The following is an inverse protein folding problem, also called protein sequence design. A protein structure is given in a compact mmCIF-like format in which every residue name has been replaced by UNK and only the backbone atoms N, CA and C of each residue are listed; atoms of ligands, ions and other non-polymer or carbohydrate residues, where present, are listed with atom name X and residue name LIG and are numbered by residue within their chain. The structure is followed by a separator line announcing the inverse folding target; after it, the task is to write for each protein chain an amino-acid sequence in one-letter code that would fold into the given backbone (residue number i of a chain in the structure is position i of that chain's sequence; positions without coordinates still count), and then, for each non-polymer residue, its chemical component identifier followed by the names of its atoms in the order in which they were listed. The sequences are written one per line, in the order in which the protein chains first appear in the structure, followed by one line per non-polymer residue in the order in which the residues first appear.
data_IF_883812511630
#
_entry.id   IF_883812511630
#
_cell.length_a   1.000
_cell.length_b   1.000
_cell.length_c   1.000
_cell.angle_alpha   90.00
_cell.angle_beta   90.00
_cell.angle_gamma   90.00
#
_symmetry.space_group_name_H-M   'P 1'
#
loop_
_entity.id
_entity.type
_entity.pdbx_description
1 polymer ?
#
# COMPACT_ATOMS: atom_id res chain seq x y z
N UNK A 1 -31.77 -2.25 -52.95
CA UNK A 1 -30.76 -3.47 -53.02
C UNK A 1 -29.05 -2.92 -51.86
N UNK A 2 -29.64 -3.11 -50.74
CA UNK A 2 -28.98 -2.83 -49.79
C UNK A 2 -27.31 -3.03 -50.00
N UNK A 3 -26.11 -2.42 -50.67
CA UNK A 3 -25.13 -2.55 -50.92
C UNK A 3 -24.19 -3.86 -49.94
N UNK A 4 -22.99 -4.93 -50.53
CA UNK A 4 -23.37 -5.68 -50.02
C UNK A 4 -21.62 -5.07 -48.64
N UNK A 5 -21.28 -4.08 -49.38
CA UNK A 5 -20.36 -3.24 -48.90
C UNK A 5 -20.80 -2.68 -47.73
N UNK A 6 -22.10 -2.17 -47.70
CA UNK A 6 -22.84 -1.18 -46.08
C UNK A 6 -22.79 -2.48 -45.45
N UNK A 7 -22.78 -3.61 -45.46
CA UNK A 7 -23.05 -4.40 -44.46
C UNK A 7 -21.74 -4.99 -43.96
N UNK A 8 -20.93 -5.30 -44.39
CA UNK A 8 -19.47 -5.33 -44.16
C UNK A 8 -19.33 -4.84 -42.63
N UNK A 9 -19.38 -3.13 -43.21
CA UNK A 9 -18.77 -1.82 -42.20
C UNK A 9 -19.80 -2.03 -40.73
N UNK A 10 -20.83 -2.57 -41.24
CA UNK A 10 -21.69 -2.80 -39.83
C UNK A 10 -21.17 -3.76 -38.96
N UNK A 11 -20.93 -4.90 -39.39
CA UNK A 11 -20.38 -5.87 -38.95
C UNK A 11 -18.61 -5.36 -37.84
N UNK A 12 -17.93 -5.02 -38.54
CA UNK A 12 -16.68 -4.57 -38.61
C UNK A 12 -17.52 -3.56 -36.96
N UNK A 13 -18.27 -2.90 -36.89
CA UNK A 13 -18.60 -1.55 -35.69
C UNK A 13 -18.99 -2.71 -34.59
N UNK A 14 -19.56 -3.98 -34.72
CA UNK A 14 -20.72 -5.06 -33.89
C UNK A 14 -19.59 -5.45 -33.21
N UNK A 15 -18.49 -6.02 -33.86
CA UNK A 15 -17.44 -7.02 -33.37
C UNK A 15 -16.08 -5.73 -32.51
N UNK A 16 -15.91 -4.84 -32.88
CA UNK A 16 -15.42 -3.86 -32.78
C UNK A 16 -15.85 -3.36 -31.17
N UNK A 17 -17.13 -3.13 -30.94
CA UNK A 17 -18.18 -2.62 -29.59
C UNK A 17 -17.79 -4.06 -28.88
N UNK A 18 -18.43 -5.24 -29.35
CA UNK A 18 -18.31 -6.49 -28.54
C UNK A 18 -16.57 -6.59 -27.48
N UNK A 19 -16.01 -5.84 -28.88
CA UNK A 19 -14.38 -6.24 -28.41
C UNK A 19 -14.08 -4.87 -27.50
N UNK A 20 -14.26 -4.13 -27.43
CA UNK A 20 -14.48 -3.11 -26.47
C UNK A 20 -14.87 -3.37 -25.65
N UNK A 21 -16.25 -3.61 -25.18
CA UNK A 21 -16.89 -4.27 -24.24
C UNK A 21 -16.55 -5.30 -23.25
N UNK A 22 -15.59 -6.26 -24.02
CA UNK A 22 -15.37 -7.15 -22.93
C UNK A 22 -14.28 -7.30 -22.50
N UNK A 23 -13.05 -6.85 -23.69
CA UNK A 23 -11.71 -6.42 -23.34
C UNK A 23 -11.45 -4.97 -23.02
N UNK A 24 -12.14 -4.43 -22.76
CA UNK A 24 -11.47 -2.92 -22.04
C UNK A 24 -11.83 -3.30 -20.49
N UNK A 25 -13.08 -3.81 -20.12
CA UNK A 25 -13.19 -4.43 -18.54
C UNK A 25 -12.48 -5.01 -17.74
N UNK A 26 -12.30 -6.05 -18.82
CA UNK A 26 -11.04 -7.11 -18.45
C UNK A 26 -9.86 -6.51 -18.13
N UNK A 27 -9.53 -5.76 -18.65
CA UNK A 27 -7.94 -4.67 -18.75
C UNK A 27 -8.09 -4.10 -17.44
N UNK A 28 -9.14 -3.19 -17.01
CA UNK A 28 -8.80 -2.53 -16.18
C UNK A 28 -9.28 -3.21 -14.94
N UNK A 29 -9.96 -4.53 -14.77
CA UNK A 29 -10.07 -5.18 -13.78
C UNK A 29 -8.70 -5.68 -13.27
N UNK A 30 -7.90 -6.30 -14.76
CA UNK A 30 -7.16 -7.22 -14.34
C UNK A 30 -5.24 -5.98 -13.92
N UNK A 31 -5.73 -4.86 -14.62
CA UNK A 31 -4.81 -4.01 -13.64
C UNK A 31 -5.01 -3.19 -12.50
N UNK A 32 -6.08 -2.90 -12.02
CA UNK A 32 -6.61 -2.86 -10.52
C UNK A 32 -6.01 -3.78 -9.74
N UNK A 33 -6.20 -5.24 -9.85
CA UNK A 33 -6.21 -6.26 -9.48
C UNK A 33 -4.18 -6.30 -9.04
N UNK A 34 -3.51 -5.75 -10.31
CA UNK A 34 -1.89 -6.33 -9.93
C UNK A 34 -1.60 -5.28 -9.28
N UNK A 35 -2.37 -4.42 -9.57
CA UNK A 35 -1.78 -3.07 -9.09
C UNK A 35 -1.93 -3.12 -6.97
N UNK A 36 -2.86 -3.53 -6.26
CA UNK A 36 -3.44 -3.75 -5.83
C UNK A 36 -2.36 -4.45 -5.35
N UNK A 37 -2.20 -5.85 -5.80
CA UNK A 37 -1.26 -6.69 -4.53
C UNK A 37 0.03 -6.05 -4.81
N UNK A 38 0.39 -5.35 -5.71
CA UNK A 38 1.69 -4.76 -5.74
C UNK A 38 2.06 -3.87 -4.90
N UNK A 39 0.78 -3.41 -4.37
CA UNK A 39 0.47 -2.08 -3.19
C UNK A 39 0.58 -2.88 -1.89
N UNK A 40 0.06 -4.06 -1.85
CA UNK A 40 -0.07 -5.15 -0.10
C UNK A 40 1.42 -5.61 -0.45
N UNK A 41 2.05 -5.66 -1.17
CA UNK A 41 3.37 -6.90 -1.36
C UNK A 41 4.29 -5.34 -0.66
N UNK A 42 4.16 -4.52 -1.31
CA UNK A 42 5.26 -3.43 -0.60
C UNK A 42 4.69 -2.63 0.88
N UNK A 43 4.06 -2.86 1.25
CA UNK A 43 3.43 -2.60 2.19
C UNK A 43 3.90 -3.52 3.12
N UNK A 44 3.78 -4.80 2.79
CA UNK A 44 4.21 -5.90 3.56
C UNK A 44 6.34 -6.02 3.86
N UNK A 45 6.54 -5.34 2.51
CA UNK A 45 8.10 -5.48 3.13
C UNK A 45 8.41 -4.05 4.02
N UNK A 46 7.73 -2.97 3.45
CA UNK A 46 7.99 -1.46 4.37
C UNK A 46 7.67 -2.17 5.52
N UNK A 47 6.14 -2.43 6.36
CA UNK A 47 6.46 -2.84 7.71
C UNK A 47 7.52 -3.72 8.50
N UNK A 48 7.86 -4.85 7.71
CA UNK A 48 8.66 -6.08 7.83
C UNK A 48 10.31 -5.11 8.02
N UNK A 49 10.36 -4.27 6.99
CA UNK A 49 11.77 -3.79 6.41
C UNK A 49 12.08 -2.14 7.78
N UNK A 50 10.77 -1.88 8.12
CA UNK A 50 10.75 -0.90 9.21
C UNK A 50 11.14 -1.50 10.69
N UNK A 51 10.44 -2.90 10.75
CA UNK A 51 10.47 -3.52 12.31
C UNK A 51 12.21 -3.71 12.23
N UNK A 52 12.57 -4.17 11.02
CA UNK A 52 14.14 -4.57 11.38
C UNK A 52 15.25 -3.52 11.39
N UNK A 53 14.86 -2.89 11.05
CA UNK A 53 15.73 -1.09 11.22
C UNK A 53 15.37 -0.81 12.66
N UNK A 54 14.12 -1.20 13.44
CA UNK A 54 14.02 -0.41 15.03
C UNK A 54 14.79 -1.17 15.55
N UNK A 55 15.39 -2.09 15.56
CA UNK A 55 16.69 -2.90 16.44
C UNK A 55 17.82 -2.44 16.07
N UNK A 56 17.90 -1.62 15.24
CA UNK A 56 19.49 -1.11 15.67
C UNK A 56 19.88 0.08 16.76
N UNK A 57 20.72 -0.34 17.17
CA UNK A 57 21.44 0.28 18.46
C UNK A 57 21.20 2.06 18.49
N UNK A 58 20.77 2.36 19.70
CA UNK A 58 20.50 3.86 19.77
C UNK A 58 19.42 4.38 20.78
N UNK A 59 18.92 5.33 21.37
CA UNK A 59 17.84 5.88 21.72
C UNK A 59 16.41 5.46 21.38
N UNK A 60 15.68 5.11 22.23
CA UNK A 60 14.26 5.07 21.17
C UNK A 60 13.60 5.95 20.11
N UNK A 61 14.09 7.36 20.59
CA UNK A 61 13.45 8.00 19.23
C UNK A 61 14.48 7.76 17.85
N UNK A 62 15.95 7.46 17.86
CA UNK A 62 16.23 7.42 16.71
C UNK A 62 15.85 5.72 16.28
N UNK A 63 16.04 4.98 17.15
CA UNK A 63 15.35 3.64 16.51
C UNK A 63 14.00 3.86 15.56
N UNK A 64 13.14 4.57 16.25
CA UNK A 64 11.38 4.73 15.54
C UNK A 64 11.94 5.82 14.06
N UNK A 65 13.12 6.56 14.33
CA UNK A 65 13.23 7.61 13.12
C UNK A 65 14.00 6.72 12.01
N UNK A 66 14.82 5.51 12.63
CA UNK A 66 15.37 4.89 11.95
C UNK A 66 13.84 3.57 11.05
N UNK A 67 13.29 3.35 11.74
CA UNK A 67 12.30 2.27 11.49
C UNK A 67 11.21 3.44 10.33
N UNK A 68 11.05 4.54 10.37
CA UNK A 68 10.03 4.90 9.61
C UNK A 68 10.93 5.22 8.54
N UNK A 69 12.11 5.65 8.33
CA UNK A 69 12.80 5.99 7.02
C UNK A 69 12.83 5.02 6.59
N UNK A 70 13.45 3.75 7.27
CA UNK A 70 13.61 1.98 6.40
C UNK A 70 11.85 1.94 5.60
N UNK A 71 11.25 2.05 6.42
CA UNK A 71 9.73 1.55 5.65
C UNK A 71 9.20 2.70 4.82
N UNK A 72 9.66 4.09 4.63
CA UNK A 72 9.31 5.19 3.56
C UNK A 72 10.22 4.83 2.53
N UNK A 73 11.44 4.30 3.13
CA UNK A 73 12.05 4.10 1.71
C UNK A 73 11.67 2.88 0.77
N UNK A 74 10.84 1.48 1.41
CA UNK A 74 10.48 0.55 0.54
C UNK A 74 9.30 1.07 -0.22
N UNK A 75 8.43 1.65 0.63
CA UNK A 75 7.41 2.49 -0.28
C UNK A 75 7.20 3.17 -1.30
N UNK A 76 8.57 3.91 -1.29
CA UNK A 76 8.49 5.09 -1.86
C UNK A 76 8.32 5.56 -3.45
N UNK A 77 7.60 4.04 -3.89
CA UNK A 77 7.15 4.58 -5.37
C UNK A 77 5.26 4.91 -5.15
N UNK A 78 5.22 3.96 -4.40
CA UNK A 78 3.81 4.46 -3.42
C UNK A 78 3.55 5.83 -2.98
N UNK A 79 4.50 6.74 -2.47
CA UNK A 79 4.28 7.99 -1.38
C UNK A 79 4.57 8.76 -3.47
N UNK A 80 5.21 8.44 -3.80
CA UNK A 80 5.66 9.48 -4.83
C UNK A 80 4.30 9.17 -5.75
N UNK A 81 3.77 8.19 -6.17
CA UNK A 81 2.59 8.05 -6.70
C UNK A 81 1.25 8.81 -5.78
N UNK A 82 1.13 8.98 -4.78
CA UNK A 82 0.30 9.51 -3.95
C UNK A 82 0.52 11.14 -3.65
N UNK A 83 2.04 11.52 -3.96
CA UNK A 83 2.02 12.90 -3.63
C UNK A 83 2.30 12.71 -2.27
N UNK A 84 2.42 11.81 -1.68
CA UNK A 84 2.47 11.69 -0.01
C UNK A 84 4.10 12.10 0.58
N UNK A 85 4.16 12.56 1.46
CA UNK A 85 5.62 12.69 2.46
C UNK A 85 5.77 12.78 3.52
N UNK A 86 5.50 11.21 4.40
CA UNK A 86 5.26 11.19 5.56
C UNK A 86 6.97 11.94 6.29
N UNK A 87 6.52 12.39 7.48
CA UNK A 87 7.65 13.27 7.76
C UNK A 87 8.12 12.02 9.07
N UNK A 88 9.62 11.36 8.67
CA UNK A 88 10.29 10.90 9.76
C UNK A 88 11.24 11.06 10.82
N UNK A 89 10.67 13.17 10.54
CA UNK A 89 12.25 13.53 11.67
C UNK A 89 11.60 13.59 13.01
N UNK A 90 10.36 13.18 13.46
CA UNK A 90 9.89 12.90 14.65
C UNK A 90 9.77 11.65 14.87
N UNK A 91 9.39 10.63 15.68
CA UNK A 91 9.10 9.23 15.22
C UNK A 91 7.71 9.07 15.06
N UNK A 92 7.07 8.50 13.83
CA UNK A 92 5.42 8.87 13.46
C UNK A 92 4.60 8.15 14.09
N UNK A 93 3.83 8.96 14.70
CA UNK A 93 3.20 9.02 15.36
C UNK A 93 1.58 8.49 15.26
N UNK A 94 1.67 9.47 13.20
CA UNK A 94 0.30 9.61 12.95
C UNK A 94 0.31 9.79 11.19
N UNK A 95 -0.64 9.82 10.20
CA UNK A 95 -0.18 9.71 9.17
C UNK A 95 -0.23 7.83 8.50
N UNK A 96 0.30 7.65 6.75
CA UNK A 96 0.90 6.89 6.32
C UNK A 96 1.44 5.50 6.88
N UNK A 97 2.93 6.49 7.55
CA UNK A 97 3.61 5.34 8.03
C UNK A 97 3.54 5.53 9.64
N UNK A 98 3.17 5.01 10.83
CA UNK A 98 3.27 4.58 12.28
C UNK A 98 4.15 3.87 12.96
N UNK A 99 4.88 4.41 13.68
CA UNK A 99 5.68 3.55 14.78
C UNK A 99 5.55 4.14 15.91
N UNK A 100 5.16 2.61 16.62
CA UNK A 100 4.42 2.98 18.39
C UNK A 100 5.53 3.34 19.11
N UNK A 101 5.28 3.94 20.66
CA UNK A 101 6.43 3.86 20.79
C UNK A 101 6.86 2.44 21.63
N UNK A 102 8.30 1.54 22.20
CA UNK A 102 7.95 0.49 22.63
C UNK A 102 7.10 0.45 23.75
N UNK A 103 6.45 -0.68 23.78
CA UNK A 103 5.70 -0.99 24.94
C UNK A 103 5.79 -2.63 25.04
N UNK A 104 5.15 -3.38 26.15
CA UNK A 104 5.44 -4.86 26.71
C UNK A 104 5.10 -5.45 25.81
N UNK A 105 5.51 -6.36 25.17
CA UNK A 105 5.25 -7.03 24.04
C UNK A 105 4.13 -8.55 24.53
N UNK A 106 2.79 -8.39 23.47
CA UNK A 106 1.67 -9.32 23.75
C UNK A 106 1.89 -10.83 24.04
N UNK A 107 1.91 -11.10 25.63
CA UNK A 107 1.70 -12.35 26.02
C UNK A 107 3.35 -12.20 26.73
N UNK A 108 4.35 -11.19 26.88
CA UNK A 108 5.63 -11.12 27.37
C UNK A 108 6.37 -10.10 27.55
N UNK A 109 5.48 -9.45 29.26
CA UNK A 109 5.72 -8.64 29.85
C UNK A 109 7.35 -8.12 30.05
N UNK A 110 8.28 -9.03 30.07
CA UNK A 110 9.93 -9.03 29.79
C UNK A 110 10.17 -8.24 28.92
N UNK A 111 9.79 -8.09 27.44
CA UNK A 111 10.41 -7.51 26.30
C UNK A 111 9.63 -6.81 25.72
N UNK A 112 10.00 -6.02 25.25
CA UNK A 112 9.73 -4.68 24.65
C UNK A 112 9.52 -4.53 23.00
N UNK A 113 8.69 -4.55 22.47
CA UNK A 113 8.06 -4.19 21.09
C UNK A 113 7.88 -3.29 20.71
N UNK A 114 8.24 -2.88 19.24
CA UNK A 114 7.72 -1.28 18.36
C UNK A 114 7.25 -2.20 17.59
N UNK A 115 5.81 -1.27 17.30
CA UNK A 115 4.96 -1.46 16.20
C UNK A 115 5.11 -1.07 14.90
N UNK A 116 5.46 -1.42 13.80
CA UNK A 116 5.46 -0.41 12.72
C UNK A 116 4.58 -0.39 11.68
N UNK A 117 3.51 0.23 11.85
CA UNK A 117 2.52 0.30 10.96
C UNK A 117 2.27 0.89 9.53
N UNK A 118 2.46 0.57 8.59
CA UNK A 118 2.13 1.01 7.13
C UNK A 118 1.02 0.97 6.84
N UNK A 119 0.07 2.38 6.51
CA UNK A 119 -0.68 2.15 4.95
C UNK A 119 -0.91 2.72 4.42
N UNK A 120 -1.97 3.08 3.25
CA UNK A 120 -2.29 3.47 1.66
C UNK A 120 -3.50 3.68 1.60
N UNK A 121 -4.34 4.70 1.54
CA UNK A 121 -5.60 4.98 1.23
C UNK A 121 -6.00 5.22 -0.14
N UNK A 122 -6.32 4.51 -0.72
CA UNK A 122 -6.65 4.03 -1.50
C UNK A 122 -7.87 4.84 -2.25
N UNK A 123 -8.71 5.31 -1.45
CA UNK A 123 -10.43 6.09 -1.71
C UNK A 123 -9.58 7.75 -1.99
N UNK A 124 -8.85 7.86 -1.33
CA UNK A 124 -8.33 9.37 -1.82
C UNK A 124 -6.79 9.43 -2.93
N UNK A 125 -6.42 8.10 -2.97
CA UNK A 125 -5.21 8.35 -4.02
C UNK A 125 -5.75 6.62 -5.02
N UNK A 126 -6.83 6.70 -5.79
CA UNK A 126 -6.91 5.34 -6.62
C UNK A 126 -6.08 5.30 -7.89
N UNK A 127 -5.43 3.66 -8.07
CA UNK A 127 -4.77 4.19 -8.96
C UNK A 127 -5.20 4.23 -10.31
N UNK A 128 -6.30 4.14 -11.05
CA UNK A 128 -7.25 4.09 -11.99
C UNK A 128 -8.26 5.43 -11.58
N UNK A 129 -8.13 6.31 -12.17
CA UNK A 129 -9.13 7.45 -12.83
C UNK A 129 -10.45 6.85 -12.64
N UNK A 130 -11.28 7.51 -11.72
CA UNK A 130 -12.71 7.01 -11.35
C UNK A 130 -13.40 5.70 -10.61
N UNK A 131 -12.13 4.97 -10.30
CA UNK A 131 -12.20 3.69 -9.47
C UNK A 131 -12.35 3.93 -8.10
N UNK A 132 -12.05 5.29 -7.48
CA UNK A 132 -11.90 5.58 -6.23
C UNK A 132 -13.49 4.86 -5.46
N UNK A 133 -14.23 5.81 -6.07
CA UNK A 133 -15.88 5.85 -5.54
C UNK A 133 -16.01 4.54 -5.21
N UNK A 134 -16.20 3.84 -6.86
CA UNK A 134 -16.71 2.29 -6.92
C UNK A 134 -15.59 1.26 -5.67
N UNK A 135 -14.12 1.59 -5.40
CA UNK A 135 -13.81 0.29 -5.12
C UNK A 135 -13.46 1.31 -3.13
N UNK A 136 -13.86 2.33 -3.09
CA UNK A 136 -14.18 2.49 -1.51
C UNK A 136 -15.31 2.58 -1.49
N UNK A 137 -16.88 1.59 -1.94
CA UNK A 137 -17.51 1.17 -1.57
C UNK A 137 -17.16 -0.22 -0.65
N UNK A 138 -16.55 -0.73 -1.39
CA UNK A 138 -16.14 -2.54 -1.57
C UNK A 138 -15.40 -2.55 -0.56
N UNK A 139 -13.80 -1.56 -0.46
CA UNK A 139 -13.03 -1.77 0.36
C UNK A 139 -13.12 -0.65 1.44
N UNK A 140 -13.81 -0.48 2.33
CA UNK A 140 -13.99 0.03 4.03
C UNK A 140 -12.95 1.13 4.16
N UNK A 141 -11.73 0.07 4.41
CA UNK A 141 -10.76 0.34 5.07
C UNK A 141 -9.93 0.34 4.40
N UNK A 142 -8.46 1.38 4.62
CA UNK A 142 -7.39 1.41 3.76
C UNK A 142 -6.12 -0.07 3.86
N UNK A 143 -5.57 0.05 2.56
CA UNK A 143 -4.44 -0.81 2.98
C UNK A 143 -3.97 -1.36 3.64
N UNK A 144 -3.34 -1.81 4.87
CA UNK A 144 -2.68 -1.52 5.85
C UNK A 144 -1.69 -3.20 5.97
N UNK A 145 -0.61 -3.04 6.48
CA UNK A 145 0.19 -3.79 6.96
C UNK A 145 0.56 -3.59 8.07
N UNK A 146 1.06 -4.48 9.35
CA UNK A 146 1.82 -4.39 10.54
C UNK A 146 2.64 -5.18 10.83
N UNK A 147 3.66 -5.21 10.97
CA UNK A 147 5.12 -5.91 11.62
C UNK A 147 5.71 -5.50 12.82
N UNK A 148 5.93 -6.28 13.95
CA UNK A 148 6.59 -6.07 14.90
C UNK A 148 8.20 -6.87 15.51
N UNK A 149 8.43 -5.97 15.77
CA UNK A 149 10.07 -5.82 16.46
C UNK A 149 10.25 -6.41 17.93
N UNK A 150 10.55 -7.12 18.58
CA UNK A 150 10.83 -7.48 19.76
C UNK A 150 12.37 -6.42 20.11
N UNK A 151 12.58 -5.49 21.05
CA UNK A 151 13.76 -4.99 21.42
C UNK A 151 13.97 -5.88 22.37
N UNK A 152 15.27 -6.58 22.32
CA UNK A 152 16.23 -6.85 23.01
C UNK A 152 16.49 -5.93 24.57
N UNK A 153 16.24 -6.30 25.66
CA UNK A 153 16.51 -4.86 26.40
C UNK A 153 18.00 -5.23 26.87
N UNK A 154 18.65 -6.28 26.52
CA UNK A 154 20.38 -6.95 27.26
C UNK A 154 19.71 -7.31 28.65
N UNK A 155 19.41 -8.28 28.64
CA UNK A 155 19.63 -9.00 30.47
C UNK A 155 21.55 -8.92 30.73
N UNK A 156 21.45 -7.87 31.32
CA UNK A 156 23.22 -7.88 32.47
C UNK A 156 22.81 -9.02 33.48
#
# INVERSE_FOLDING_TARGET
MKTIRSQRGVITVEYALMMMLGFLPLLMLTFSGVMIMAAQQTLATASAEGARASLRFGSTAERRVAACSAARRSMQWLLRFSGQEPDCSAASSSGTIVVSPPAACSGLASAQCVTVTVSYDYSSHPFLPGTGTLYGWVMKAPIRSVAVAQLDLGSN
#
